data_IF_730665494322
#
_entry.id   IF_730665494322
#
_cell.length_a   1.000
_cell.length_b   1.000
_cell.length_c   1.000
_cell.angle_alpha   90.00
_cell.angle_beta   90.00
_cell.angle_gamma   90.00
#
_symmetry.space_group_name_H-M   'P 1'
#
loop_
_entity.id
_entity.type
_entity.pdbx_description
1 polymer ?
#
# COMPACT_ATOMS: atom_id res chain seq x y z
N UNK A 1 18.78 -51.46 43.14
CA UNK A 1 18.81 -50.38 43.97
C UNK A 1 19.33 -49.16 42.82
N UNK A 2 18.29 -48.38 42.92
CA UNK A 2 18.55 -47.46 41.74
C UNK A 2 17.72 -46.29 42.01
N UNK A 3 18.63 -44.96 42.95
CA UNK A 3 17.67 -43.87 43.83
C UNK A 3 17.80 -42.71 42.57
N UNK A 4 16.64 -42.70 42.66
CA UNK A 4 16.08 -41.08 41.67
C UNK A 4 16.40 -40.15 42.77
N UNK A 5 16.82 -38.79 41.84
CA UNK A 5 16.84 -37.47 42.79
C UNK A 5 15.85 -36.94 41.95
N UNK A 6 14.92 -36.30 42.44
CA UNK A 6 13.58 -34.93 42.28
C UNK A 6 14.28 -33.92 42.49
N UNK A 7 14.84 -33.00 41.83
CA UNK A 7 14.90 -31.78 41.77
C UNK A 7 13.41 -30.91 41.36
N UNK A 8 13.04 -29.92 42.82
CA UNK A 8 12.35 -29.12 41.98
C UNK A 8 12.61 -27.66 42.16
N UNK A 9 11.74 -26.89 41.11
CA UNK A 9 12.57 -25.40 41.01
C UNK A 9 11.81 -24.56 41.85
N UNK A 10 12.55 -23.44 41.97
CA UNK A 10 13.03 -22.80 43.50
C UNK A 10 12.12 -21.49 42.83
N UNK A 11 10.81 -20.90 43.06
CA UNK A 11 10.09 -19.84 42.71
C UNK A 11 10.29 -18.96 43.58
N UNK A 12 11.34 -18.22 43.10
CA UNK A 12 11.16 -16.79 43.97
C UNK A 12 11.34 -15.44 42.87
N UNK A 13 10.22 -14.27 43.66
CA UNK A 13 9.80 -13.68 42.83
C UNK A 13 10.91 -12.61 42.60
N UNK A 14 11.81 -12.20 41.20
CA UNK A 14 12.43 -10.90 41.15
C UNK A 14 11.86 -9.82 41.01
N UNK A 15 11.77 -9.13 42.06
CA UNK A 15 11.04 -7.47 42.34
C UNK A 15 11.65 -6.49 41.38
N UNK A 16 11.58 -6.01 40.96
CA UNK A 16 12.54 -4.47 39.76
C UNK A 16 11.89 -4.02 40.20
N UNK A 17 12.94 -2.79 40.98
CA UNK A 17 11.98 -1.74 41.59
C UNK A 17 12.20 -0.60 40.17
N UNK A 18 11.92 0.17 39.32
CA UNK A 18 11.85 0.98 38.86
C UNK A 18 11.70 2.41 39.67
N UNK A 19 12.86 2.72 39.47
CA UNK A 19 12.91 4.76 40.09
C UNK A 19 12.58 5.97 38.80
N UNK A 20 11.72 6.09 38.92
CA UNK A 20 11.32 7.00 38.00
C UNK A 20 12.02 8.34 38.35
N UNK A 21 12.32 9.20 37.14
CA UNK A 21 13.49 10.46 37.79
C UNK A 21 12.90 11.61 37.50
N UNK A 22 12.10 11.97 38.77
CA UNK A 22 11.42 13.48 38.43
C UNK A 22 12.09 14.81 37.95
N UNK A 23 11.53 15.19 36.94
CA UNK A 23 11.97 16.49 36.04
C UNK A 23 11.43 17.80 36.49
N UNK A 24 12.18 18.49 37.19
CA UNK A 24 11.72 19.91 37.41
C UNK A 24 11.63 20.53 36.19
N UNK A 25 10.72 21.02 36.18
CA UNK A 25 10.17 22.48 34.72
C UNK A 25 10.38 23.74 35.66
N UNK A 26 11.31 24.65 35.74
CA UNK A 26 11.31 25.93 36.03
C UNK A 26 10.51 26.72 34.98
N UNK A 27 9.36 27.75 35.23
CA UNK A 27 8.71 28.37 34.29
C UNK A 27 9.80 29.97 34.50
N UNK A 28 10.13 30.22 33.54
CA UNK A 28 10.13 32.32 33.64
C UNK A 28 9.76 32.69 33.02
N UNK A 29 9.23 34.05 33.38
CA UNK A 29 7.89 34.27 32.76
C UNK A 29 9.03 36.16 32.60
N UNK A 30 8.82 36.36 31.47
CA UNK A 30 9.32 37.84 30.94
C UNK A 30 8.12 38.63 30.86
N UNK A 31 7.97 39.63 31.33
CA UNK A 31 7.01 40.73 31.33
C UNK A 31 6.83 41.79 30.50
N UNK A 32 6.17 42.48 30.09
CA UNK A 32 5.56 43.11 29.35
C UNK A 32 6.38 44.89 29.30
N UNK A 33 7.12 45.50 28.31
CA UNK A 33 7.14 47.07 28.31
C UNK A 33 6.59 47.32 26.79
N UNK A 34 5.52 48.83 26.75
CA UNK A 34 5.30 49.10 25.68
C UNK A 34 6.06 50.61 25.68
N UNK A 35 6.48 50.94 24.36
CA UNK A 35 6.94 52.00 24.29
C UNK A 35 6.38 53.05 22.93
N UNK A 36 6.06 54.32 23.39
CA UNK A 36 5.04 55.32 22.37
C UNK A 36 6.01 55.97 21.89
N UNK A 37 5.53 56.89 20.75
CA UNK A 37 6.12 58.00 20.07
C UNK A 37 7.74 57.79 19.69
N UNK A 38 7.73 58.61 18.11
CA UNK A 38 7.06 59.90 17.38
C UNK A 38 7.85 60.71 16.60
N UNK A 39 7.78 60.58 15.59
CA UNK A 39 8.42 61.83 14.76
C UNK A 39 8.46 61.92 13.08
N UNK A 40 7.54 62.51 12.70
CA UNK A 40 8.08 62.78 11.03
C UNK A 40 8.56 63.48 11.16
N UNK A 41 9.95 63.14 9.99
CA UNK A 41 11.08 63.80 9.41
C UNK A 41 10.89 64.09 7.44
N UNK A 42 11.07 65.17 7.19
CA UNK A 42 10.69 64.96 5.41
C UNK A 42 12.18 64.47 4.88
N UNK A 43 11.85 63.25 3.91
CA UNK A 43 13.03 62.68 3.62
C UNK A 43 13.08 64.00 2.31
N UNK A 44 14.25 63.66 2.22
CA UNK A 44 15.02 64.70 0.97
C UNK A 44 15.42 63.38 -0.20
N UNK A 45 14.71 63.12 -1.14
CA UNK A 45 14.67 62.32 -2.08
C UNK A 45 16.17 61.73 -3.09
N UNK A 46 17.37 61.17 -2.15
CA UNK A 46 18.73 60.82 -2.96
C UNK A 46 18.36 59.86 -3.49
N UNK A 47 18.66 60.27 -5.06
CA UNK A 47 18.51 59.66 -6.30
C UNK A 47 19.91 58.61 -6.39
N UNK A 48 19.70 57.42 -5.30
CA UNK A 48 20.35 56.62 -5.67
C UNK A 48 20.94 55.97 -6.82
N UNK A 49 21.69 55.63 -7.42
CA UNK A 49 22.64 54.68 -8.57
C UNK A 49 22.04 53.65 -8.87
N UNK A 50 20.89 52.95 -8.76
CA UNK A 50 20.63 51.82 -8.17
C UNK A 50 21.61 51.02 -9.80
N UNK A 51 22.93 49.73 -9.41
CA UNK A 51 23.51 49.14 -10.26
C UNK A 51 22.56 48.30 -9.99
N UNK A 52 22.57 47.34 -11.50
CA UNK A 52 21.49 46.17 -11.67
C UNK A 52 22.88 45.54 -11.46
N UNK A 53 22.42 44.47 -9.91
CA UNK A 53 23.20 43.55 -9.89
C UNK A 53 22.86 42.50 -10.59
N UNK A 54 24.25 41.86 -11.38
CA UNK A 54 23.93 40.37 -12.19
C UNK A 54 24.33 39.48 -11.31
N UNK A 55 23.60 38.47 -10.51
CA UNK A 55 23.58 37.92 -9.49
C UNK A 55 24.21 36.56 -10.53
N UNK A 56 25.38 36.31 -10.25
CA UNK A 56 26.24 35.11 -10.64
C UNK A 56 25.39 34.07 -9.94
N UNK A 57 24.98 32.52 -10.78
CA UNK A 57 24.68 31.74 -9.96
C UNK A 57 25.65 30.95 -8.71
N UNK A 58 25.30 31.07 -8.11
CA UNK A 58 26.67 30.08 -7.23
C UNK A 58 27.14 28.64 -7.57
N UNK A 59 28.14 27.49 -7.49
CA UNK A 59 28.24 26.85 -7.91
C UNK A 59 27.47 26.00 -7.60
N UNK A 60 26.87 25.33 -6.16
CA UNK A 60 26.34 24.45 -5.49
C UNK A 60 24.35 24.62 -6.31
N UNK A 61 24.23 25.72 -6.66
CA UNK A 61 23.11 26.48 -7.84
C UNK A 61 22.97 25.58 -8.78
N UNK A 62 23.91 25.45 -9.45
CA UNK A 62 24.65 25.27 -10.87
C UNK A 62 24.75 23.48 -10.57
N UNK A 63 24.80 23.02 -9.19
CA UNK A 63 25.26 21.42 -9.55
C UNK A 63 23.33 21.10 -8.78
N UNK A 64 22.60 21.81 -8.31
CA UNK A 64 21.37 21.64 -8.25
C UNK A 64 20.44 21.63 -9.61
N UNK A 65 20.62 22.38 -10.25
CA UNK A 65 20.14 22.62 -11.58
C UNK A 65 20.57 21.46 -12.35
N UNK A 66 21.61 21.05 -12.63
CA UNK A 66 22.24 20.25 -13.41
C UNK A 66 21.66 18.50 -12.59
N UNK A 67 21.79 17.95 -10.90
CA UNK A 67 21.24 17.46 -10.86
C UNK A 67 19.65 17.36 -11.22
N UNK A 68 18.89 18.45 -11.63
CA UNK A 68 17.36 18.86 -11.37
C UNK A 68 17.17 18.27 -13.46
N UNK A 69 18.02 18.59 -14.13
CA UNK A 69 17.47 18.08 -15.66
C UNK A 69 18.05 16.78 -15.74
N UNK A 70 19.38 16.08 -14.85
CA UNK A 70 19.33 14.46 -15.14
C UNK A 70 18.40 13.88 -14.50
N UNK A 71 17.38 14.37 -13.39
CA UNK A 71 16.39 13.47 -12.95
C UNK A 71 15.19 13.98 -13.92
N UNK A 72 15.59 14.93 -14.68
CA UNK A 72 13.84 15.09 -15.78
C UNK A 72 14.18 14.24 -17.33
N UNK A 73 15.33 14.68 -17.54
CA UNK A 73 15.66 13.96 -18.51
C UNK A 73 15.77 12.12 -18.26
N UNK A 74 15.92 11.40 -17.11
CA UNK A 74 15.86 10.04 -16.66
C UNK A 74 14.14 9.59 -16.46
N UNK A 75 13.52 10.78 -16.24
CA UNK A 75 12.28 10.81 -15.88
C UNK A 75 11.65 10.52 -17.97
N UNK A 76 12.06 11.43 -18.74
CA UNK A 76 11.73 11.30 -20.20
C UNK A 76 12.35 9.96 -20.81
N UNK A 77 13.27 8.97 -20.35
CA UNK A 77 13.49 8.04 -20.83
C UNK A 77 13.17 6.76 -20.35
N UNK A 78 12.59 6.76 -18.70
CA UNK A 78 11.64 5.97 -18.19
C UNK A 78 10.41 5.99 -19.24
N UNK A 79 9.86 7.02 -19.25
CA UNK A 79 8.85 6.93 -19.97
C UNK A 79 8.44 7.18 -21.73
N UNK A 80 10.30 7.18 -22.86
CA UNK A 80 9.89 6.41 -24.08
C UNK A 80 10.14 5.22 -24.21
N UNK A 81 10.00 4.16 -23.60
CA UNK A 81 9.81 2.75 -23.61
C UNK A 81 8.24 2.14 -23.71
N UNK A 82 7.92 3.16 -22.77
CA UNK A 82 5.78 3.09 -23.12
C UNK A 82 5.22 3.87 -24.12
N UNK A 83 4.32 3.01 -24.87
CA UNK A 83 3.93 4.05 -25.39
C UNK A 83 3.08 4.97 -24.78
N UNK A 84 3.80 6.14 -24.76
CA UNK A 84 2.61 6.83 -23.28
C UNK A 84 1.68 7.71 -23.95
N UNK A 85 0.35 7.23 -24.70
CA UNK A 85 -1.11 7.62 -24.01
C UNK A 85 -0.89 8.34 -22.34
N UNK A 86 -1.12 9.65 -22.81
CA UNK A 86 -1.46 10.35 -21.26
C UNK A 86 -1.79 9.32 -20.00
N UNK A 87 -0.62 9.60 -19.95
CA UNK A 87 -0.35 8.61 -17.86
C UNK A 87 -1.70 9.39 -17.36
N UNK A 88 -2.37 8.77 -16.54
CA UNK A 88 -3.34 9.37 -15.73
C UNK A 88 -2.94 8.98 -14.35
N UNK A 89 -1.80 10.12 -13.43
CA UNK A 89 -2.00 9.82 -12.27
C UNK A 89 -3.29 9.85 -11.41
N UNK A 90 -3.35 8.76 -10.55
CA UNK A 90 -4.54 8.92 -9.77
C UNK A 90 -3.86 9.31 -8.65
N UNK A 91 -4.90 10.32 -7.90
CA UNK A 91 -4.75 11.05 -6.38
C UNK A 91 -4.64 9.49 -5.34
N UNK A 92 -3.90 9.31 -4.49
CA UNK A 92 -4.22 7.77 -3.97
C UNK A 92 -5.20 8.64 -2.84
N UNK A 93 -6.03 7.39 -2.39
CA UNK A 93 -7.15 7.90 -1.28
C UNK A 93 -6.78 7.86 0.24
N UNK A 94 -6.18 7.14 0.43
CA UNK A 94 -5.65 7.29 1.93
C UNK A 94 -4.61 8.60 2.13
N UNK A 95 -5.27 9.48 3.44
CA UNK A 95 -4.59 10.39 3.49
C UNK A 95 -3.77 10.23 4.71
N UNK A 96 -2.58 9.43 5.15
CA UNK A 96 -1.98 9.61 6.45
C UNK A 96 -0.90 10.95 6.54
N UNK A 97 -0.72 11.80 7.45
CA UNK A 97 -0.18 12.98 7.61
C UNK A 97 1.18 12.47 7.44
N UNK A 98 2.15 13.02 6.72
CA UNK A 98 3.48 12.75 6.41
C UNK A 98 4.16 12.53 8.10
N UNK A 99 3.57 13.18 9.11
CA UNK A 99 4.40 13.12 10.58
C UNK A 99 4.07 11.87 11.15
N UNK A 100 2.70 11.78 11.11
CA UNK A 100 2.68 10.16 11.48
C UNK A 100 3.50 9.41 10.85
N UNK A 101 3.44 9.26 9.50
CA UNK A 101 4.35 8.02 8.54
C UNK A 101 5.99 8.55 9.17
N UNK A 102 6.52 9.37 9.19
CA UNK A 102 8.05 9.76 9.54
C UNK A 102 7.99 9.17 11.26
N UNK A 103 6.98 9.82 12.34
CA UNK A 103 7.24 9.02 13.48
C UNK A 103 7.17 7.17 13.77
N UNK A 104 6.36 6.49 12.90
CA UNK A 104 6.26 5.17 12.99
C UNK A 104 7.98 5.08 12.48
N UNK A 105 8.32 5.67 10.87
CA UNK A 105 9.55 4.94 10.88
C UNK A 105 10.79 5.38 11.25
N UNK A 106 10.71 6.37 12.88
CA UNK A 106 11.92 6.50 13.21
C UNK A 106 12.78 6.23 14.41
N UNK A 107 11.65 4.34 14.14
CA UNK A 107 11.86 3.57 15.29
C UNK A 107 13.38 2.69 14.12
N UNK A 108 13.56 3.25 12.74
CA UNK A 108 14.66 2.79 12.08
C UNK A 108 15.75 3.65 12.13
N UNK A 109 15.59 4.57 12.78
CA UNK A 109 16.72 6.07 13.27
C UNK A 109 16.53 7.08 11.67
N UNK A 110 17.51 7.33 11.61
CA UNK A 110 17.58 9.19 10.86
C UNK A 110 17.27 8.79 9.31
N UNK A 111 16.71 9.37 8.87
CA UNK A 111 16.30 9.38 7.07
C UNK A 111 17.28 8.82 6.56
N UNK A 112 18.79 8.96 6.66
CA UNK A 112 19.83 8.78 6.10
C UNK A 112 20.22 7.21 6.48
N UNK A 113 19.81 6.79 7.49
CA UNK A 113 20.27 5.25 8.49
C UNK A 113 19.32 4.55 7.83
N UNK A 114 17.86 4.68 7.88
CA UNK A 114 16.76 4.16 7.43
C UNK A 114 16.22 3.90 5.52
N UNK A 115 17.68 4.42 5.14
CA UNK A 115 17.33 3.96 3.65
C UNK A 115 18.45 3.49 2.81
N UNK A 116 18.51 2.17 1.92
CA UNK A 116 19.56 1.89 1.14
C UNK A 116 20.33 2.67 0.10
N UNK A 117 21.37 3.20 0.20
CA UNK A 117 21.97 3.60 -1.03
C UNK A 117 21.92 2.53 -2.20
N UNK A 118 20.86 2.78 -3.16
CA UNK A 118 21.17 1.86 -4.44
C UNK A 118 21.99 2.46 -5.70
N UNK A 119 22.98 1.34 -5.82
CA UNK A 119 23.97 1.85 -6.96
C UNK A 119 23.90 1.43 -7.89
N UNK A 120 22.86 1.12 -8.47
CA UNK A 120 22.08 0.77 -10.19
C UNK A 120 22.38 1.97 -10.62
N UNK A 121 22.46 1.26 -11.71
CA UNK A 121 22.27 2.54 -12.84
C UNK A 121 20.89 3.09 -13.21
N UNK A 122 20.76 4.24 -13.04
CA UNK A 122 19.45 5.35 -12.99
C UNK A 122 18.31 4.78 -13.95
N UNK A 123 18.83 4.14 -15.09
CA UNK A 123 17.68 3.61 -15.95
C UNK A 123 17.12 2.44 -15.96
N UNK A 124 17.69 1.16 -15.16
CA UNK A 124 17.72 0.00 -14.42
C UNK A 124 16.41 0.07 -13.57
N UNK A 125 17.28 1.09 -11.83
CA UNK A 125 16.40 0.99 -11.11
C UNK A 125 15.28 1.39 -10.77
N UNK A 126 15.04 2.58 -12.12
CA UNK A 126 13.64 3.23 -11.71
C UNK A 126 12.16 2.38 -12.55
N UNK A 127 12.82 1.18 -13.46
CA UNK A 127 12.14 0.48 -14.44
C UNK A 127 10.88 0.10 -13.98
N UNK A 128 9.71 -0.27 -14.02
CA UNK A 128 8.58 -0.71 -13.92
C UNK A 128 7.78 -2.04 -14.27
N UNK A 129 7.25 -2.28 -14.07
CA UNK A 129 6.31 -3.38 -14.87
C UNK A 129 5.44 -3.65 -14.96
N UNK A 130 4.63 -3.93 -16.01
CA UNK A 130 2.92 -4.59 -15.66
C UNK A 130 3.29 -5.93 -15.08
N UNK A 131 2.30 -6.09 -14.00
CA UNK A 131 2.01 -7.55 -13.03
C UNK A 131 1.86 -8.49 -13.71
N UNK A 132 1.38 -8.71 -14.95
CA UNK A 132 1.58 -9.85 -15.96
C UNK A 132 2.96 -9.98 -16.26
N UNK A 133 3.89 -9.48 -16.62
CA UNK A 133 5.47 -9.67 -16.95
C UNK A 133 5.85 -10.47 -15.58
N UNK A 134 5.55 -9.70 -14.65
CA UNK A 134 6.54 -10.07 -12.95
C UNK A 134 5.68 -11.81 -12.95
N UNK A 135 4.08 -11.78 -13.08
CA UNK A 135 3.85 -13.72 -13.17
C UNK A 135 3.95 -14.30 -13.84
N UNK A 136 4.08 -13.79 -14.52
CA UNK A 136 4.56 -14.57 -16.37
C UNK A 136 6.27 -15.09 -16.21
N UNK A 137 6.52 -14.19 -15.65
CA UNK A 137 8.51 -14.52 -15.82
C UNK A 137 8.90 -15.41 -14.30
N UNK A 138 8.48 -14.71 -13.27
CA UNK A 138 8.95 -15.24 -11.90
C UNK A 138 7.52 -16.90 -11.02
N UNK A 139 6.48 -16.13 -11.48
CA UNK A 139 5.05 -17.35 -11.28
C UNK A 139 4.23 -16.27 -10.02
N UNK A 140 3.43 -17.22 -9.49
CA UNK A 140 2.48 -16.13 -8.51
C UNK A 140 1.25 -15.63 -9.71
N UNK A 141 0.10 -15.94 -8.78
CA UNK A 141 -0.97 -14.63 -9.33
C UNK A 141 -0.76 -13.47 -9.34
N UNK A 142 -1.86 -12.55 -9.89
CA UNK A 142 -1.94 -11.65 -10.77
C UNK A 142 -2.69 -10.77 -9.46
N UNK A 143 -3.21 -11.12 -8.67
CA UNK A 143 -3.79 -10.46 -7.50
C UNK A 143 -3.23 -10.50 -6.34
N UNK A 144 -2.78 -11.66 -5.96
CA UNK A 144 -2.53 -11.69 -4.86
C UNK A 144 -1.58 -10.56 -3.98
N UNK A 145 -1.86 -10.44 -2.86
CA UNK A 145 -0.42 -9.27 -2.06
C UNK A 145 1.17 -10.39 -2.13
N UNK A 146 0.62 -11.36 -1.44
CA UNK A 146 1.69 -12.50 -0.88
C UNK A 146 1.62 -13.60 -2.23
N UNK A 147 1.83 -13.62 -3.55
CA UNK A 147 1.24 -14.75 -4.21
C UNK A 147 2.00 -16.02 -4.08
N UNK A 148 1.40 -16.79 -3.80
CA UNK A 148 2.75 -19.00 -3.60
C UNK A 148 3.00 -18.89 -5.27
N UNK A 149 4.87 -19.15 -4.85
CA UNK A 149 4.93 -19.32 -5.98
C UNK A 149 5.22 -21.10 -6.70
N UNK A 150 4.12 -21.44 -8.09
CA UNK A 150 3.87 -23.06 -8.51
C UNK A 150 5.09 -23.30 -8.89
N UNK A 151 5.29 -25.25 -8.22
CA UNK A 151 6.02 -25.56 -8.45
C UNK A 151 7.37 -25.47 -9.33
N UNK A 152 6.47 -25.48 -10.91
CA UNK A 152 6.99 -24.71 -12.03
C UNK A 152 7.75 -24.40 -12.33
N UNK A 153 7.86 -22.86 -11.68
CA UNK A 153 8.47 -21.67 -11.79
C UNK A 153 9.67 -21.79 -10.53
N UNK A 154 9.41 -22.39 -9.43
CA UNK A 154 10.27 -22.80 -8.50
C UNK A 154 11.45 -23.51 -8.93
N UNK A 155 11.18 -24.65 -10.10
CA UNK A 155 12.34 -24.78 -10.49
C UNK A 155 13.37 -24.23 -11.79
N UNK A 156 12.35 -22.88 -11.72
CA UNK A 156 13.12 -22.01 -12.81
C UNK A 156 14.18 -21.06 -12.62
N UNK A 157 13.71 -20.80 -10.97
CA UNK A 157 14.30 -19.86 -10.53
C UNK A 157 14.47 -20.05 -9.21
N UNK A 158 15.24 -19.37 -7.65
CA UNK A 158 14.96 -19.67 -6.28
C UNK A 158 14.16 -19.22 -5.76
N UNK A 159 14.07 -17.60 -6.56
CA UNK A 159 12.65 -16.39 -5.77
C UNK A 159 11.35 -16.99 -5.40
N UNK A 160 10.75 -16.80 -4.12
CA UNK A 160 9.65 -17.64 -3.40
C UNK A 160 8.79 -16.37 -2.78
N UNK A 161 9.38 -15.11 -1.73
CA UNK A 161 8.82 -14.48 -0.94
C UNK A 161 8.52 -12.80 -1.93
N UNK A 162 7.54 -12.80 -2.33
CA UNK A 162 7.53 -12.07 -3.78
C UNK A 162 6.09 -11.09 -2.35
N UNK A 163 5.91 -9.54 -2.35
CA UNK A 163 5.28 -8.58 -1.65
C UNK A 163 5.11 -7.77 -2.60
N UNK A 164 3.77 -8.05 -3.13
CA UNK A 164 2.67 -6.85 -3.74
C UNK A 164 1.93 -5.94 -3.41
N UNK A 165 2.38 -4.82 -2.29
CA UNK A 165 1.44 -3.57 -1.86
C UNK A 165 0.82 -2.92 -3.03
N UNK A 166 -0.25 -2.88 -2.93
CA UNK A 166 -1.05 -1.62 -3.89
C UNK A 166 -1.00 -0.26 -3.30
N UNK A 167 -0.78 0.45 -3.80
CA UNK A 167 -0.51 2.26 -3.54
C UNK A 167 -2.13 2.59 -3.20
N UNK A 168 -3.04 1.61 -3.80
CA UNK A 168 -4.79 2.43 -3.53
C UNK A 168 -4.69 2.28 -1.98
N UNK A 169 -4.47 1.18 -1.72
CA UNK A 169 -4.26 0.80 0.08
C UNK A 169 -2.94 0.89 0.73
N UNK A 170 -2.05 0.93 0.08
CA UNK A 170 -0.74 1.27 0.78
C UNK A 170 -0.17 2.53 0.35
N UNK A 171 -0.47 3.67 0.48
CA UNK A 171 -0.04 5.23 -0.25
C UNK A 171 1.50 5.03 0.55
N UNK A 172 1.75 4.96 1.32
CA UNK A 172 3.10 5.07 2.31
C UNK A 172 4.04 4.04 2.26
N UNK A 173 3.75 2.85 0.95
CA UNK A 173 5.00 1.84 0.77
C UNK A 173 6.00 2.50 -0.32
N UNK A 174 6.70 1.91 -0.25
CA UNK A 174 8.21 2.89 -0.93
C UNK A 174 7.64 3.00 -2.32
N UNK A 175 8.14 3.98 -3.49
CA UNK A 175 7.95 4.20 -4.20
C UNK A 175 9.55 4.74 -5.00
N UNK A 176 10.31 4.64 -4.48
CA UNK A 176 11.78 4.77 -4.03
C UNK A 176 12.24 3.46 -4.15
N UNK A 177 13.30 3.05 -5.16
CA UNK A 177 14.35 1.78 -4.68
C UNK A 177 14.51 1.92 -3.60
N UNK A 178 14.80 1.35 -2.44
CA UNK A 178 16.04 0.91 -1.31
C UNK A 178 15.19 2.10 0.01
N UNK A 179 13.99 2.66 -0.53
CA UNK A 179 13.32 3.36 0.45
C UNK A 179 12.54 3.05 1.24
N UNK A 180 12.64 2.82 3.10
CA UNK A 180 11.81 3.14 4.13
C UNK A 180 10.14 2.96 3.74
N UNK A 181 9.06 2.14 4.19
CA UNK A 181 7.70 3.01 3.96
C UNK A 181 7.11 2.07 5.13
N UNK A 182 5.56 2.34 4.98
CA UNK A 182 4.24 1.38 5.35
C UNK A 182 3.29 0.85 4.26
N UNK A 183 3.22 -0.66 5.24
CA UNK A 183 2.29 -1.40 4.91
C UNK A 183 0.82 -1.26 6.01
N UNK A 184 -0.33 -0.99 5.32
CA UNK A 184 -1.45 -1.00 6.09
C UNK A 184 -2.03 -2.55 6.22
N UNK A 185 -2.83 -3.10 6.99
CA UNK A 185 -3.61 -4.32 7.24
C UNK A 185 -5.06 -4.06 7.84
N UNK A 186 -5.95 -4.57 7.18
CA UNK A 186 -7.52 -4.54 7.67
C UNK A 186 -7.41 -4.80 9.50
N UNK A 187 -6.45 -5.84 9.67
CA UNK A 187 -6.74 -6.52 10.99
C UNK A 187 -5.68 -5.98 11.66
N UNK A 188 -5.83 -5.33 12.86
CA UNK A 188 -4.80 -4.84 13.78
C UNK A 188 -4.90 -4.76 15.08
N UNK A 189 -6.34 -6.12 15.40
CA UNK A 189 -6.47 -6.14 16.76
C UNK A 189 -5.30 -7.33 17.72
N UNK A 190 -5.22 -8.16 16.14
CA UNK A 190 -5.11 -10.01 16.74
C UNK A 190 -3.60 -10.14 16.63
N UNK A 191 -2.80 -8.69 16.66
CA UNK A 191 -1.26 -8.82 16.87
C UNK A 191 -0.74 -8.56 18.10
N UNK A 192 -0.87 -9.62 19.03
CA UNK A 192 -0.06 -9.61 20.21
C UNK A 192 1.41 -9.12 19.75
N UNK A 193 1.92 -7.67 19.69
CA UNK A 193 2.83 -7.37 19.10
C UNK A 193 3.83 -7.50 20.54
N UNK A 194 4.71 -7.98 20.25
CA UNK A 194 6.38 -7.79 21.37
C UNK A 194 6.70 -7.30 20.31
N UNK A 195 6.51 -5.79 20.76
CA UNK A 195 7.02 -4.25 20.02
C UNK A 195 8.67 -4.87 19.67
N UNK A 196 8.94 -5.26 18.32
CA UNK A 196 9.94 -5.16 17.83
C UNK A 196 10.22 -6.69 17.01
N UNK A 197 8.94 -7.52 17.40
CA UNK A 197 9.05 -8.60 15.91
C UNK A 197 9.64 -8.38 14.85
N UNK A 198 10.48 -8.53 14.27
CA UNK A 198 10.79 -8.33 12.77
C UNK A 198 10.35 -10.35 12.25
N UNK A 199 9.79 -9.77 11.48
CA UNK A 199 9.27 -11.27 10.40
C UNK A 199 10.77 -11.61 9.65
N UNK A 200 11.63 -12.56 10.09
CA UNK A 200 12.84 -13.14 9.05
C UNK A 200 12.57 -13.55 7.63
N UNK A 201 11.31 -13.10 7.26
CA UNK A 201 11.34 -13.46 5.52
C UNK A 201 11.76 -12.35 5.55
N UNK A 202 12.89 -12.75 4.34
CA UNK A 202 12.95 -11.98 3.20
C UNK A 202 12.27 -11.03 2.30
N UNK A 203 11.14 -10.27 1.63
CA UNK A 203 10.20 -10.42 0.83
C UNK A 203 11.22 -9.59 -0.48
N UNK A 204 10.72 -9.59 -1.55
CA UNK A 204 11.08 -8.57 -2.97
C UNK A 204 9.74 -7.88 -2.73
N UNK A 205 9.83 -7.04 -2.59
CA UNK A 205 9.00 -5.97 -2.72
C UNK A 205 8.85 -5.20 -3.56
N UNK A 206 7.48 -5.91 -4.75
CA UNK A 206 7.34 -4.31 -6.03
C UNK A 206 5.77 -3.99 -5.65
N UNK A 207 5.66 -2.38 -5.85
CA UNK A 207 4.64 -1.58 -5.71
C UNK A 207 4.02 -1.59 -6.76
N UNK A 208 2.88 -1.53 -6.32
CA UNK A 208 2.08 -0.36 -7.64
C UNK A 208 2.04 0.52 -7.99
N UNK A 209 3.00 1.15 -8.87
CA UNK A 209 2.35 2.89 -9.17
C UNK A 209 0.50 3.26 -9.56
N UNK A 210 0.55 4.74 -8.64
CA UNK A 210 -1.15 5.32 -9.10
C UNK A 210 -0.97 4.93 -10.51
N UNK A 211 -0.88 4.86 -11.05
CA UNK A 211 -1.12 5.22 -12.62
C UNK A 211 -1.58 4.07 -13.24
N UNK A 212 -2.45 4.49 -14.32
CA UNK A 212 -2.86 3.88 -15.80
C UNK A 212 -2.46 3.79 -16.89
N UNK A 213 -2.17 2.77 -17.20
CA UNK A 213 -2.40 1.56 -16.77
C UNK A 213 -1.83 1.02 -15.84
N UNK A 214 -1.55 0.04 -14.76
CA UNK A 214 -0.97 -0.30 -13.57
C UNK A 214 0.40 -1.14 -13.99
N UNK A 215 1.79 -0.38 -13.87
CA UNK A 215 3.11 -1.01 -13.44
C UNK A 215 3.28 -0.54 -11.89
N UNK A 216 4.08 -1.43 -12.06
CA UNK A 216 5.05 -2.10 -10.40
C UNK A 216 6.42 -2.00 -10.19
N UNK A 217 7.02 -1.15 -9.77
CA UNK A 217 8.94 -0.99 -9.07
C UNK A 217 8.89 -2.04 -8.48
N UNK A 218 9.81 -2.37 -8.71
CA UNK A 218 10.80 -3.08 -7.77
C UNK A 218 11.21 -2.15 -6.70
N UNK A 219 10.81 -2.38 -5.46
CA UNK A 219 11.62 -1.54 -4.71
C UNK A 219 12.78 -1.83 -3.86
N UNK A 220 13.15 -3.22 -3.92
CA UNK A 220 14.21 -3.74 -2.85
C UNK A 220 13.76 -5.18 -2.41
N UNK A 221 14.65 -5.52 -1.02
CA UNK A 221 14.20 -6.51 -0.04
C UNK A 221 13.74 -5.63 1.05
N UNK A 222 13.11 -6.77 2.00
CA UNK A 222 12.50 -5.99 3.10
C UNK A 222 12.49 -6.83 4.11
N UNK A 223 12.35 -6.78 5.02
CA UNK A 223 11.68 -7.20 6.07
C UNK A 223 10.01 -6.27 6.85
N UNK A 224 9.04 -6.80 7.23
CA UNK A 224 8.44 -6.05 7.92
C UNK A 224 8.73 -6.28 9.30
N UNK A 225 8.59 -5.40 9.99
CA UNK A 225 8.49 -5.15 11.39
C UNK A 225 6.77 -4.55 12.07
N UNK A 226 6.33 -5.22 12.42
CA UNK A 226 5.23 -5.33 13.56
C UNK A 226 5.60 -3.70 14.47
N UNK A 227 4.44 -3.27 14.10
CA UNK A 227 3.95 -1.69 15.07
C UNK A 227 2.93 -1.75 15.65
N UNK A 228 2.56 -0.71 16.16
CA UNK A 228 1.13 -0.53 16.96
C UNK A 228 0.27 0.18 15.88
N UNK A 229 -0.83 -0.53 16.04
CA UNK A 229 -1.55 -0.42 14.66
C UNK A 229 -2.18 1.16 14.73
N UNK A 230 -2.93 1.96 13.72
CA UNK A 230 -3.57 3.23 13.53
C UNK A 230 -4.12 3.28 15.05
N UNK A 231 -4.00 4.18 15.98
CA UNK A 231 -4.50 4.87 16.77
C UNK A 231 -6.11 5.27 16.44
N UNK A 232 -6.95 5.34 17.58
CA UNK A 232 -8.80 6.08 16.59
C UNK A 232 -8.76 7.17 16.43
N UNK A 233 -7.52 8.23 16.96
CA UNK A 233 -7.27 9.25 17.00
C UNK A 233 -6.95 9.46 15.17
N UNK A 234 -5.72 8.90 14.37
CA UNK A 234 -5.23 8.63 13.50
C UNK A 234 -6.21 8.16 12.59
N UNK A 235 -6.86 7.43 12.76
CA UNK A 235 -8.11 6.89 12.41
C UNK A 235 -8.76 8.14 11.78
N UNK A 236 -9.54 8.18 13.00
CA UNK A 236 -11.16 9.90 13.04
C UNK A 236 -9.96 11.33 12.18
N UNK A 237 -8.48 11.15 12.20
CA UNK A 237 -8.32 12.63 11.02
C UNK A 237 -8.07 11.96 9.72
N UNK A 238 -8.48 10.32 9.43
CA UNK A 238 -8.54 10.05 8.14
C UNK A 238 -9.85 11.11 6.85
N UNK A 239 -10.05 11.16 5.93
CA UNK A 239 -11.29 11.59 4.96
C UNK A 239 -12.14 10.61 4.79
N UNK A 240 -13.55 11.44 4.83
CA UNK A 240 -14.60 10.59 4.86
C UNK A 240 -14.79 9.56 4.20
N UNK A 241 -13.71 9.79 2.37
CA UNK A 241 -13.61 9.17 1.74
C UNK A 241 -12.72 7.91 1.68
N UNK A 242 -12.00 8.35 2.88
CA UNK A 242 -11.27 7.21 2.95
C UNK A 242 -11.72 6.38 3.55
N UNK A 243 -12.37 6.27 4.48
CA UNK A 243 -13.01 5.53 5.59
C UNK A 243 -14.42 4.82 5.18
N UNK A 244 -14.91 5.42 4.16
CA UNK A 244 -15.66 4.42 3.59
C UNK A 244 -15.15 3.86 2.15
N UNK A 245 -14.19 3.89 1.65
CA UNK A 245 -13.52 3.19 0.69
C UNK A 245 -12.29 1.84 1.45
N UNK A 246 -12.01 2.27 2.14
CA UNK A 246 -11.39 1.09 3.56
C UNK A 246 -12.43 0.20 4.13
N UNK A 247 -13.72 0.43 4.60
CA UNK A 247 -14.54 -0.21 4.92
C UNK A 247 -15.33 -0.99 3.89
N UNK A 248 -15.92 -0.20 2.59
CA UNK A 248 -16.07 -1.09 1.60
C UNK A 248 -14.92 -2.47 0.79
N UNK A 249 -14.27 -1.51 1.03
CA UNK A 249 -13.07 -3.12 0.10
C UNK A 249 -12.70 -3.81 1.26
N UNK A 250 -12.68 -3.83 2.57
CA UNK A 250 -12.58 -4.79 3.77
C UNK A 250 -14.11 -5.57 3.71
N UNK A 251 -15.03 -5.47 2.99
CA UNK A 251 -16.23 -5.98 2.86
C UNK A 251 -16.44 -6.53 1.49
N UNK A 252 -15.86 -6.39 0.87
CA UNK A 252 -15.53 -6.63 -0.95
C UNK A 252 -14.50 -7.73 -0.86
N UNK A 253 -13.41 -8.07 -0.11
CA UNK A 253 -12.33 -8.32 -0.16
C UNK A 253 -12.00 -9.73 0.93
N UNK A 254 -11.90 -10.39 0.33
CA UNK A 254 -11.26 -11.98 1.40
C UNK A 254 -10.33 -11.63 2.35
N UNK A 255 -9.59 -10.48 2.26
CA UNK A 255 -8.18 -10.02 3.49
C UNK A 255 -9.22 -9.30 4.69
N UNK A 256 -10.92 -9.00 4.28
CA UNK A 256 -10.87 -8.67 5.89
C UNK A 256 -12.50 -9.26 6.38
N UNK A 257 -12.16 -10.87 5.74
CA UNK A 257 -13.06 -11.71 6.92
C UNK A 257 -13.04 -11.36 8.17
N UNK A 258 -11.86 -11.47 8.48
CA UNK A 258 -11.43 -11.55 10.08
C UNK A 258 -12.32 -10.52 10.42
N UNK A 259 -12.55 -9.44 10.33
CA UNK A 259 -12.68 -7.76 10.64
C UNK A 259 -14.16 -8.24 10.15
N UNK A 260 -14.98 -8.81 9.04
CA UNK A 260 -16.36 -8.84 8.95
C UNK A 260 -16.50 -9.48 10.12
N UNK A 261 -15.98 -10.95 10.01
CA UNK A 261 -16.48 -11.91 11.17
C UNK A 261 -16.55 -10.80 12.74
N UNK A 262 -15.81 -10.58 13.03
CA UNK A 262 -15.72 -9.82 14.53
C UNK A 262 -16.93 -8.77 14.37
N UNK A 263 -17.00 -7.96 13.29
CA UNK A 263 -17.87 -6.81 13.63
C UNK A 263 -19.49 -7.80 13.37
N UNK A 264 -19.58 -8.73 12.64
CA UNK A 264 -20.97 -9.70 12.55
C UNK A 264 -21.56 -9.96 14.45
N UNK A 265 -20.66 -10.63 14.67
CA UNK A 265 -20.77 -11.06 15.67
C UNK A 265 -20.67 -10.18 17.20
N UNK A 266 -20.00 -9.07 16.94
CA UNK A 266 -20.46 -8.48 17.80
C UNK A 266 -21.51 -7.42 18.20
N UNK A 267 -22.44 -7.66 16.70
CA UNK A 267 -23.54 -7.47 16.60
C UNK A 267 -24.52 -8.24 16.98
N UNK A 268 -24.54 -9.56 17.10
CA UNK A 268 -25.23 -10.72 17.16
C UNK A 268 -25.11 -11.06 18.73
N UNK A 269 -23.74 -10.78 19.58
CA UNK A 269 -23.90 -11.49 20.93
C UNK A 269 -23.64 -9.84 21.75
N UNK A 270 -23.22 -8.98 21.27
CA UNK A 270 -23.95 -7.76 22.07
C UNK A 270 -22.38 -7.36 23.18
N UNK A 271 -21.28 -8.02 22.99
CA UNK A 271 -20.15 -8.51 23.40
C UNK A 271 -18.98 -8.33 22.58
N UNK A 272 -17.78 -8.38 23.19
CA UNK A 272 -16.38 -8.49 22.02
C UNK A 272 -16.64 -10.31 21.69
N UNK A 273 -16.40 -10.59 20.64
CA UNK A 273 -16.56 -12.10 20.23
C UNK A 273 -14.56 -12.63 20.84
N UNK A 274 -14.55 -14.14 20.96
CA UNK A 274 -13.70 -14.48 21.66
C UNK A 274 -13.11 -14.89 20.25
N UNK A 275 -11.28 -15.25 20.38
CA UNK A 275 -11.01 -15.60 19.25
C UNK A 275 -11.46 -16.77 18.43
N UNK A 276 -11.83 -17.87 19.08
CA UNK A 276 -12.55 -19.02 19.20
C UNK A 276 -13.96 -18.85 18.22
N UNK A 277 -14.45 -18.02 18.75
CA UNK A 277 -15.95 -17.50 18.04
C UNK A 277 -15.74 -16.83 16.67
N UNK A 278 -14.71 -16.28 16.53
CA UNK A 278 -13.87 -15.78 14.96
C UNK A 278 -13.89 -16.91 14.22
N UNK A 279 -12.46 -17.66 14.58
CA UNK A 279 -12.29 -18.72 13.74
C UNK A 279 -13.69 -19.67 13.09
N UNK A 280 -14.36 -19.79 14.01
CA UNK A 280 -15.86 -20.78 13.83
C UNK A 280 -16.69 -20.15 12.91
N UNK A 281 -16.94 -18.76 12.79
CA UNK A 281 -17.70 -17.79 11.91
C UNK A 281 -17.66 -18.35 10.37
N UNK A 282 -18.39 -18.77 9.79
CA UNK A 282 -18.50 -18.94 8.42
C UNK A 282 -19.73 -18.54 7.91
N UNK A 283 -20.56 -18.15 8.44
CA UNK A 283 -21.78 -17.31 8.17
C UNK A 283 -21.85 -16.28 7.40
N UNK A 284 -22.24 -16.07 5.85
CA UNK A 284 -22.51 -14.63 5.48
C UNK A 284 -22.98 -13.98 6.38
N UNK A 285 -22.12 -12.77 6.68
CA UNK A 285 -22.97 -11.61 7.90
C UNK A 285 -24.41 -11.01 7.01
N UNK A 286 -24.48 -10.07 7.28
CA UNK A 286 -25.12 -9.37 7.04
C UNK A 286 -24.77 -7.25 7.32
N UNK A 287 -23.22 -7.70 7.52
CA UNK A 287 -22.83 -6.27 7.69
C UNK A 287 -22.72 -5.67 6.55
N UNK A 288 -22.56 -4.10 6.90
CA UNK A 288 -22.40 -3.50 6.15
C UNK A 288 -21.27 -2.68 6.21
N UNK A 289 -20.74 -1.60 5.04
CA UNK A 289 -19.68 -0.81 5.24
C UNK A 289 -19.52 -0.43 6.21
N UNK A 290 -20.69 0.03 6.58
CA UNK A 290 -21.17 1.55 7.96
C UNK A 290 -20.97 0.72 8.96
N UNK A 291 -21.14 -0.31 9.42
CA UNK A 291 -21.17 -1.04 10.21
C UNK A 291 -19.53 -1.27 10.46
N UNK A 292 -19.08 -1.64 9.53
CA UNK A 292 -17.72 -2.24 9.84
C UNK A 292 -16.55 -0.26 10.05
N UNK A 293 -17.18 0.51 9.68
CA UNK A 293 -16.87 2.08 9.48
C UNK A 293 -16.90 2.70 10.95
N UNK A 294 -18.03 2.07 11.27
CA UNK A 294 -18.98 2.37 12.92
C UNK A 294 -17.59 2.37 13.80
N UNK A 295 -17.57 0.52 13.84
CA UNK A 295 -16.66 0.15 14.92
C UNK A 295 -15.10 0.53 14.58
N UNK A 296 -14.43 1.18 13.27
CA UNK A 296 -13.42 1.26 13.22
C UNK A 296 -13.38 3.29 13.91
N UNK A 297 -14.18 3.81 13.36
CA UNK A 297 -14.66 4.90 14.35
C UNK A 297 -14.94 4.96 15.87
N UNK A 298 -15.94 3.67 16.37
CA UNK A 298 -15.46 3.37 17.73
C UNK A 298 -14.18 2.90 18.34
N UNK A 299 -13.12 2.61 17.50
CA UNK A 299 -12.23 2.00 18.39
C UNK A 299 -12.18 0.84 18.44
N UNK A 300 -13.01 0.19 17.97
CA UNK A 300 -13.32 -1.55 18.59
C UNK A 300 -12.70 -2.31 17.15
N UNK A 301 -12.55 -1.24 16.12
CA UNK A 301 -11.58 -2.01 14.79
C UNK A 301 -10.50 -1.30 14.93
N UNK A 302 -9.34 -1.28 14.80
CA UNK A 302 -7.94 -0.85 14.16
C UNK A 302 -7.08 -1.37 12.97
N UNK A 303 -6.80 -0.31 11.91
CA UNK A 303 -5.81 -0.45 10.65
C UNK A 303 -4.41 -0.96 11.18
N UNK A 304 -4.03 -2.20 11.39
CA UNK A 304 -2.88 -2.77 11.30
C UNK A 304 -1.68 -1.95 10.66
N UNK A 305 -0.56 -1.60 11.31
CA UNK A 305 0.18 -1.23 10.42
C UNK A 305 2.42 -1.92 10.44
N UNK A 306 2.50 -2.02 9.09
CA UNK A 306 4.15 -2.99 9.25
C UNK A 306 4.88 -2.13 8.78
N UNK A 307 6.18 -1.76 9.75
CA UNK A 307 7.20 -1.04 8.76
C UNK A 307 7.63 -1.65 7.68
N UNK A 308 7.87 -1.27 6.74
CA UNK A 308 9.08 -1.77 5.47
C UNK A 308 10.30 -1.39 5.90
N UNK A 309 11.57 -1.96 6.40
CA UNK A 309 12.69 -1.95 6.47
C UNK A 309 13.28 -2.20 5.67
N UNK A 310 14.02 -1.87 4.60
CA UNK A 310 15.15 -2.33 3.45
C UNK A 310 16.36 -2.67 4.12
N UNK A 311 16.25 -4.33 3.36
CA UNK A 311 17.39 -4.67 3.97
C UNK A 311 18.69 -5.29 2.91
N UNK A 312 18.02 -5.05 1.32
CA UNK A 312 19.34 -5.07 0.65
C UNK A 312 18.09 -4.41 -0.93
N UNK A 313 19.20 -4.94 -1.93
CA UNK A 313 19.01 -4.43 -3.38
C UNK A 313 19.41 -5.48 -4.26
N UNK A 314 18.54 -6.62 -4.79
CA UNK A 314 19.25 -7.79 -6.06
C UNK A 314 18.96 -6.83 -6.91
N UNK A 315 20.57 -6.60 -7.24
CA UNK A 315 20.71 -5.67 -8.41
C UNK A 315 20.62 -6.94 -9.87
N UNK A 316 20.83 -8.05 -9.94
CA UNK A 316 20.86 -9.03 -10.79
C UNK A 316 19.23 -9.12 -10.97
N UNK A 317 18.39 -9.30 -9.99
CA UNK A 317 17.02 -9.65 -10.19
C UNK A 317 16.39 -8.36 -10.96
N UNK A 318 16.96 -7.23 -10.74
CA UNK A 318 16.20 -5.75 -11.75
C UNK A 318 16.46 -6.00 -12.89
N UNK A 319 18.13 -6.34 -12.82
CA UNK A 319 18.92 -6.63 -14.43
C UNK A 319 18.26 -7.39 -15.25
N UNK A 320 17.61 -8.53 -14.84
CA UNK A 320 16.72 -9.86 -15.67
C UNK A 320 15.38 -9.61 -15.92
N UNK A 321 14.70 -8.36 -14.82
CA UNK A 321 13.86 -7.82 -15.27
C UNK A 321 13.50 -6.72 -16.02
N UNK A 322 14.27 -5.70 -16.26
CA UNK A 322 15.19 -5.32 -17.55
C UNK A 322 15.41 -5.85 -18.89
N UNK A 323 16.42 -6.67 -19.06
CA UNK A 323 16.44 -7.52 -19.99
C UNK A 323 15.34 -8.66 -20.24
N UNK A 324 14.83 -9.20 -19.74
CA UNK A 324 13.18 -9.74 -20.22
C UNK A 324 12.04 -9.30 -20.50
N UNK A 325 12.07 -8.30 -19.94
CA UNK A 325 10.65 -7.08 -20.19
C UNK A 325 10.57 -6.62 -21.84
N UNK A 326 11.83 -6.62 -22.19
CA UNK A 326 11.37 -6.37 -23.63
C UNK A 326 10.83 -7.32 -24.43
N UNK A 327 12.09 -8.75 -24.58
CA UNK A 327 11.62 -9.89 -25.21
C UNK A 327 9.81 -10.43 -25.09
N UNK A 328 9.81 -10.13 -23.57
CA UNK A 328 7.81 -10.33 -23.47
C UNK A 328 6.82 -9.42 -24.07
N UNK A 329 7.29 -8.43 -24.08
CA UNK A 329 6.41 -7.19 -24.74
C UNK A 329 6.49 -7.71 -25.78
N UNK A 330 7.58 -8.10 -26.94
CA UNK A 330 7.43 -8.05 -28.02
C UNK A 330 6.91 -9.35 -28.25
N UNK A 331 6.86 -10.89 -27.18
CA UNK A 331 5.69 -11.55 -27.54
C UNK A 331 4.25 -11.19 -27.15
N UNK A 332 3.86 -10.19 -26.40
CA UNK A 332 2.76 -9.73 -26.18
C UNK A 332 2.01 -9.15 -26.94
N UNK A 333 2.88 -7.85 -27.64
CA UNK A 333 2.17 -7.28 -28.65
C UNK A 333 1.86 -8.07 -30.14
N UNK A 334 2.82 -9.58 -30.48
CA UNK A 334 2.87 -10.07 -31.51
C UNK A 334 1.44 -10.99 -31.50
N UNK A 335 0.95 -11.06 -30.30
CA UNK A 335 -0.05 -12.40 -30.00
C UNK A 335 -1.21 -11.26 -30.75
N UNK A 336 -2.38 -11.74 -31.50
CA UNK A 336 -3.19 -11.84 -32.57
C UNK A 336 -4.33 -10.96 -31.30
N UNK A 337 -4.71 -9.95 -31.49
CA UNK A 337 -5.74 -8.84 -30.56
C UNK A 337 -7.25 -9.80 -30.98
N UNK A 338 -7.36 -10.98 -29.94
CA UNK A 338 -8.72 -12.04 -30.33
C UNK A 338 -9.65 -10.63 -30.58
N UNK A 339 -10.38 -10.81 -31.71
CA UNK A 339 -11.16 -10.39 -32.53
C UNK A 339 -12.17 -10.01 -31.03
N UNK A 340 -12.41 -8.80 -30.87
CA UNK A 340 -13.09 -8.20 -29.54
C UNK A 340 -14.88 -8.79 -30.27
N UNK A 341 -15.06 -9.99 -29.44
CA UNK A 341 -16.39 -10.30 -30.05
C UNK A 341 -17.65 -9.10 -30.23
N UNK A 342 -18.12 -8.86 -31.43
CA UNK A 342 -18.85 -7.16 -31.87
C UNK A 342 -19.90 -8.20 -30.79
N UNK A 343 -20.02 -7.41 -29.46
CA UNK A 343 -21.38 -7.55 -28.87
C UNK A 343 -22.76 -7.25 -30.03
N UNK A 344 -22.93 -8.52 -30.53
CA UNK A 344 -23.61 -8.83 -31.71
C UNK A 344 -25.10 -8.34 -30.94
N UNK A 345 -25.40 -6.86 -31.55
CA UNK A 345 -26.78 -6.43 -30.95
C UNK A 345 -27.64 -7.23 -31.20
N UNK A 346 -28.49 -8.16 -29.96
CA UNK A 346 -29.30 -8.87 -29.84
C UNK A 346 -30.65 -7.92 -29.85
N UNK A 347 -31.11 -7.04 -30.18
CA UNK A 347 -31.53 -6.03 -30.24
C UNK A 347 -32.66 -6.29 -31.74
N UNK A 348 -32.68 -8.04 -32.76
CA UNK A 348 -33.37 -8.43 -33.11
C UNK A 348 -34.98 -8.28 -32.11
N UNK A 349 -35.60 -7.87 -31.82
CA UNK A 349 -37.00 -7.67 -31.70
C UNK A 349 -37.54 -9.16 -31.95
N UNK A 350 -37.66 -9.80 -31.00
CA UNK A 350 -38.83 -10.90 -30.50
C UNK A 350 -40.33 -10.42 -31.00
N UNK A 351 -41.11 -10.81 -32.10
CA UNK A 351 -42.25 -10.39 -31.96
C UNK A 351 -42.81 -11.97 -31.66
N UNK A 352 -43.53 -12.05 -30.64
CA UNK A 352 -44.35 -12.99 -30.14
C UNK A 352 -44.65 -14.73 -31.13
N UNK A 353 -44.54 -15.49 -30.25
CA UNK A 353 -45.10 -16.92 -30.65
C UNK A 353 -45.61 -17.52 -29.26
N UNK A 354 -46.52 -17.54 -29.02
CA UNK A 354 -47.39 -18.17 -27.91
C UNK A 354 -46.82 -19.88 -28.12
N UNK A 355 -45.67 -20.22 -27.48
CA UNK A 355 -46.15 -21.94 -27.42
C UNK A 355 -46.48 -22.42 -25.87
N UNK A 356 -47.25 -23.53 -26.25
CA UNK A 356 -47.96 -24.28 -24.77
C UNK A 356 -47.44 -24.93 -24.00
N UNK A 357 -47.48 -24.40 -22.58
CA UNK A 357 -46.98 -25.94 -21.73
C UNK A 357 -47.42 -27.27 -22.28
N UNK A 358 -46.11 -28.06 -22.28
CA UNK A 358 -46.70 -29.60 -22.00
C UNK A 358 -45.78 -29.70 -20.66
N UNK A 359 -46.44 -30.84 -19.65
CA UNK A 359 -45.48 -31.36 -18.31
C UNK A 359 -44.99 -32.42 -18.76
N UNK A 360 -43.40 -32.25 -18.30
CA UNK A 360 -42.57 -33.17 -18.39
C UNK A 360 -42.56 -33.88 -17.36
N UNK A 361 -43.23 -35.36 -17.61
CA UNK A 361 -43.16 -36.05 -16.23
C UNK A 361 -41.61 -36.81 -16.33
N UNK A 362 -40.83 -37.13 -14.91
CA UNK A 362 -40.11 -37.75 -14.45
C UNK A 362 -40.11 -38.67 -14.14
N UNK A 363 -39.56 -40.01 -14.41
CA UNK A 363 -39.50 -40.79 -13.62
C UNK A 363 -37.86 -41.11 -13.04
N UNK A 364 -37.62 -42.03 -11.99
CA UNK A 364 -36.63 -42.19 -11.21
C UNK A 364 -35.69 -43.52 -11.91
N UNK A 365 -34.48 -43.45 -12.13
CA UNK A 365 -33.60 -44.43 -12.29
C UNK A 365 -32.44 -44.07 -11.20
N UNK A 366 -31.68 -45.63 -11.19
CA UNK A 366 -30.97 -45.96 -9.58
C UNK A 366 -29.73 -45.75 -9.72
N UNK A 367 -29.67 -46.18 -7.95
CA UNK A 367 -28.33 -46.14 -7.29
C UNK A 367 -27.20 -47.18 -8.35
N UNK A 368 -25.80 -46.30 -8.41
CA UNK A 368 -24.95 -47.10 -8.76
C UNK A 368 -23.75 -47.13 -7.67
N UNK A 369 -23.78 -47.65 -6.86
CA UNK A 369 -22.08 -47.70 -5.23
C UNK A 369 -20.95 -47.11 -6.90
N UNK A 370 -19.99 -46.84 -6.04
CA UNK A 370 -18.35 -46.86 -5.25
C UNK A 370 -17.36 -46.36 -7.12
N UNK A 371 -17.13 -45.42 -6.80
CA UNK A 371 -15.63 -45.53 -6.57
C UNK A 371 -14.98 -44.34 -6.43
N UNK A 372 -14.16 -44.58 -6.00
CA UNK A 372 -12.65 -43.41 -4.93
C UNK A 372 -11.71 -42.69 -6.18
N UNK A 373 -11.52 -41.39 -6.31
CA UNK A 373 -10.74 -40.93 -7.10
C UNK A 373 -10.49 -39.75 -6.41
N UNK A 374 -9.39 -39.13 -5.42
CA UNK A 374 -9.15 -38.28 -5.15
C UNK A 374 -9.14 -36.70 -6.06
N UNK A 375 -9.57 -35.89 -6.43
CA UNK A 375 -9.95 -34.67 -6.98
C UNK A 375 -9.85 -33.29 -5.87
N UNK A 376 -8.87 -32.98 -6.10
CA UNK A 376 -8.83 -31.78 -5.13
C UNK A 376 -9.38 -30.80 -6.18
N UNK A 377 -10.69 -29.73 -5.65
CA UNK A 377 -11.22 -29.09 -6.57
C UNK A 377 -10.59 -27.52 -6.54
N UNK A 378 -9.38 -27.43 -7.61
CA UNK A 378 -8.88 -25.85 -7.64
C UNK A 378 -10.25 -25.12 -7.93
N UNK A 379 -10.72 -24.43 -6.93
CA UNK A 379 -11.54 -23.06 -7.62
C UNK A 379 -10.72 -22.16 -7.96
N UNK A 380 -10.93 -21.91 -8.97
CA UNK A 380 -10.59 -20.77 -10.28
C UNK A 380 -11.66 -19.94 -9.92
N UNK A 381 -11.65 -19.10 -8.74
CA UNK A 381 -12.39 -17.97 -8.63
C UNK A 381 -12.97 -16.81 -9.96
N UNK A 382 -13.33 -17.05 -10.97
CA UNK A 382 -13.85 -15.97 -12.33
C UNK A 382 -13.85 -14.51 -11.93
N UNK A 383 -12.65 -13.68 -11.78
CA UNK A 383 -13.01 -12.66 -11.10
C UNK A 383 -13.89 -11.24 -11.82
N UNK A 384 -14.77 -11.69 -11.63
CA UNK A 384 -16.14 -10.30 -12.24
C UNK A 384 -14.73 -8.91 -12.11
N UNK A 385 -14.82 -8.06 -13.60
CA UNK A 385 -14.70 -7.22 -13.94
C UNK A 385 -15.32 -6.58 -13.71
N UNK A 386 -16.02 -5.59 -12.41
CA UNK A 386 -16.77 -4.76 -11.83
C UNK A 386 -16.19 -3.20 -12.52
N UNK A 387 -16.70 -3.07 -13.91
CA UNK A 387 -16.55 -2.00 -14.78
C UNK A 387 -18.24 -1.06 -14.49
N UNK A 388 -18.25 0.03 -13.22
CA UNK A 388 -19.20 1.08 -13.51
C UNK A 388 -18.67 2.06 -13.42
N UNK A 389 -19.39 3.09 -14.34
CA UNK A 389 -19.62 4.84 -14.92
C UNK A 389 -19.52 5.33 -13.55
N UNK A 390 -18.83 6.75 -13.72
CA UNK A 390 -19.42 8.02 -12.67
C UNK A 390 -19.50 9.42 -13.83
N UNK A 391 -20.23 9.58 -14.26
CA UNK A 391 -20.61 10.59 -14.97
C UNK A 391 -20.33 12.01 -14.48
N UNK A 392 -19.81 12.69 -15.42
CA UNK A 392 -19.89 14.28 -15.19
C UNK A 392 -19.10 15.32 -14.44
N UNK A 393 -17.91 16.23 -14.38
CA UNK A 393 -18.00 17.42 -14.19
C UNK A 393 -16.57 17.79 -14.81
N UNK A 394 -16.76 18.39 -15.56
CA UNK A 394 -15.60 19.28 -16.82
C UNK A 394 -15.12 20.15 -16.07
N UNK A 395 -14.50 20.22 -15.14
CA UNK A 395 -13.03 20.71 -13.93
C UNK A 395 -12.24 21.63 -14.97
N UNK A 396 -12.05 22.84 -15.65
CA UNK A 396 -10.87 23.39 -16.28
C UNK A 396 -9.31 22.90 -15.74
N UNK A 397 -8.68 22.52 -16.86
CA UNK A 397 -7.33 22.28 -16.73
C UNK A 397 -6.55 22.85 -16.62
N UNK A 398 -5.62 23.19 -15.23
CA UNK A 398 -5.04 23.74 -14.28
C UNK A 398 -3.87 23.33 -14.64
N UNK A 399 -2.91 22.85 -15.56
CA UNK A 399 -1.36 22.65 -15.65
C UNK A 399 -0.58 22.99 -14.37
N UNK A 400 -0.72 22.16 -13.57
CA UNK A 400 0.00 22.06 -12.43
C UNK A 400 1.12 21.07 -12.24
N UNK A 401 2.30 21.21 -12.37
CA UNK A 401 3.56 20.54 -12.29
C UNK A 401 3.86 20.12 -10.42
N UNK A 402 3.73 18.91 -10.38
CA UNK A 402 3.92 18.81 -8.94
C UNK A 402 5.51 19.55 -8.89
N UNK A 403 5.55 19.53 -7.81
CA UNK A 403 7.32 19.80 -7.15
C UNK A 403 7.36 19.90 -5.83
N UNK A 404 8.14 19.03 -5.11
CA UNK A 404 8.17 18.73 -3.83
C UNK A 404 8.50 20.03 -3.17
N UNK A 405 7.73 20.57 -2.78
CA UNK A 405 8.32 21.91 -1.39
C UNK A 405 8.98 21.56 -0.28
N UNK A 406 10.13 21.67 0.05
CA UNK A 406 10.88 22.08 1.24
C UNK A 406 10.03 23.21 2.00
N UNK A 407 10.28 22.97 3.40
CA UNK A 407 8.97 23.76 4.39
C UNK A 407 10.32 25.03 4.37
N UNK A 408 9.92 26.23 3.99
CA UNK A 408 10.43 27.79 4.44
C UNK A 408 9.36 28.46 5.14
N UNK A 409 9.71 28.71 6.45
CA UNK A 409 9.25 29.90 7.06
C UNK A 409 9.41 31.19 6.76
N UNK A 410 8.28 32.33 6.44
CA UNK A 410 8.33 33.66 6.07
C UNK A 410 8.71 34.32 7.42
N UNK A 411 10.30 34.81 6.88
CA UNK A 411 9.92 36.63 7.62
C UNK A 411 9.35 37.73 6.98
N UNK A 412 8.63 38.44 7.95
CA UNK A 412 8.21 39.48 7.66
C UNK A 412 8.47 40.87 6.41
#
# INVERSE_FOLDING_TARGET
>A
MLTTVKDEPDDTPISFLYQTPEVHFTSTTHAHEPNLNGNHQPEVEDSRLVLDCIEVPTLALLESMKMKRKREENEKLIVKGLDTKKVKIKKSNLNIDLDTINRRLDVLGPPNARNLDIKVDGGIEGTAFPRAFLSDTWGGNRVATFPTIGPKKMKEHPYRNFCYPNSDYNPAAPLIAGAAGLMFFPDGIDVDIDDNEEDPTEYRLIVKLPQSPAIWIYAGQYRMLLTASLTKAEWLSQSPKVKRTSAEEILKKGWGDTVEARVALRIQLGREPTPTEVDNYKEKSGVTAEDIRRDFDLGKELLGVNILKPVGYDEEFQRQNYGRFHAWNEIEQAKPKKPRASKKNSNARALNTTVKKMPSRREPTPESELTDSDREPDQEGDGLEGGENSDGEAAEVHELRYISRGTRTRPS
#
